data_IF_772039234252
#
_entry.id   IF_772039234252
#
_cell.length_a   1.000
_cell.length_b   1.000
_cell.length_c   1.000
_cell.angle_alpha   90.00
_cell.angle_beta   90.00
_cell.angle_gamma   90.00
#
_symmetry.space_group_name_H-M   'P 1'
#
loop_
_entity.id
_entity.type
_entity.pdbx_description
1 polymer ?
#
# COMPACT_ATOMS: atom_id res chain seq x y z
N UNK A 1 -1.22 5.77 23.25
CA UNK A 1 -1.82 4.59 21.47
C UNK A 1 -2.97 5.47 20.97
N UNK A 2 -2.66 5.92 19.44
CA UNK A 2 -4.16 6.22 19.00
C UNK A 2 -4.24 5.39 17.73
N UNK A 3 -5.97 5.04 17.72
CA UNK A 3 -6.16 4.11 16.78
C UNK A 3 -7.02 4.73 15.91
N UNK A 4 -6.94 4.71 14.48
CA UNK A 4 -7.83 5.61 13.55
C UNK A 4 -8.52 4.51 12.68
N UNK A 5 -10.05 4.73 12.33
CA UNK A 5 -10.76 4.06 11.31
C UNK A 5 -9.72 4.30 9.98
N UNK A 6 -9.54 2.94 9.28
CA UNK A 6 -8.93 3.12 8.07
C UNK A 6 -10.08 3.18 6.57
N UNK A 7 -9.83 3.08 5.14
CA UNK A 7 -10.60 3.13 4.14
C UNK A 7 -11.80 4.07 4.39
N UNK A 8 -11.70 5.19 5.51
CA UNK A 8 -12.54 6.34 5.24
C UNK A 8 -11.90 8.15 5.11
N UNK A 9 -12.86 8.24 4.72
CA UNK A 9 -12.91 9.94 4.53
C UNK A 9 -13.61 10.75 4.80
N UNK A 10 -13.71 12.07 4.60
CA UNK A 10 -14.52 12.98 4.58
C UNK A 10 -14.60 14.36 3.12
N UNK A 11 -15.39 14.59 2.55
CA UNK A 11 -15.38 15.40 1.68
C UNK A 11 -15.28 16.84 2.35
N UNK A 12 -14.62 17.87 1.20
CA UNK A 12 -14.88 19.33 2.01
C UNK A 12 -16.06 19.57 1.88
N UNK A 13 -17.57 18.89 1.69
CA UNK A 13 -18.91 19.59 2.03
C UNK A 13 -19.35 18.43 2.95
N UNK A 14 -18.76 17.99 3.88
CA UNK A 14 -19.05 17.29 5.17
C UNK A 14 -19.32 15.72 5.06
N UNK A 15 -19.46 15.31 3.55
CA UNK A 15 -19.88 13.71 3.10
C UNK A 15 -18.70 12.61 3.20
N UNK A 16 -19.62 11.31 3.88
CA UNK A 16 -18.66 10.41 4.53
C UNK A 16 -18.11 9.37 2.86
N UNK A 17 -17.06 9.25 2.89
CA UNK A 17 -16.68 8.75 1.50
C UNK A 17 -15.78 7.31 1.69
N UNK A 18 -15.39 6.32 0.87
CA UNK A 18 -14.47 5.25 0.67
C UNK A 18 -14.01 5.32 -0.04
N UNK A 19 -12.56 4.91 0.64
CA UNK A 19 -11.10 5.33 -0.27
C UNK A 19 -11.12 3.81 -1.27
N UNK A 20 -11.99 3.28 -1.65
CA UNK A 20 -12.38 2.02 -2.03
C UNK A 20 -11.16 0.98 -1.73
N UNK A 21 -10.53 -0.10 -2.62
CA UNK A 21 -10.07 -1.57 -2.63
C UNK A 21 -8.40 -1.09 -2.31
N UNK A 22 -8.48 -1.60 -1.23
CA UNK A 22 -7.18 -0.90 -0.26
C UNK A 22 -7.00 0.15 0.15
N UNK A 23 -7.75 0.84 0.42
CA UNK A 23 -8.48 2.01 1.44
C UNK A 23 -7.86 2.14 2.84
N UNK A 24 -7.15 1.05 3.74
CA UNK A 24 -6.93 0.93 4.75
C UNK A 24 -5.64 1.21 4.66
N UNK A 25 -4.28 0.37 3.48
CA UNK A 25 -3.55 0.30 3.49
C UNK A 25 -3.11 2.17 3.20
N UNK A 26 -4.23 2.61 2.06
CA UNK A 26 -4.06 4.11 1.99
C UNK A 26 -4.05 4.94 3.01
N UNK A 27 -4.96 5.23 3.79
CA UNK A 27 -4.84 5.58 5.05
C UNK A 27 -3.88 5.40 6.28
N UNK A 28 -3.10 3.96 6.05
CA UNK A 28 -1.87 3.81 6.84
C UNK A 28 -0.61 5.16 6.36
N UNK A 29 -0.98 4.55 4.81
CA UNK A 29 0.64 5.52 4.55
C UNK A 29 0.28 6.92 4.09
N UNK A 30 -1.27 7.35 4.14
CA UNK A 30 -1.02 8.68 4.13
C UNK A 30 -0.87 9.50 5.53
N UNK A 31 -1.13 9.00 6.59
CA UNK A 31 -1.09 9.39 8.08
C UNK A 31 0.21 9.13 8.34
N UNK A 32 1.15 8.15 8.09
CA UNK A 32 2.59 8.47 7.74
C UNK A 32 3.14 9.23 7.76
N UNK A 33 2.79 9.57 6.07
CA UNK A 33 3.92 10.86 5.39
C UNK A 33 3.03 12.17 5.86
N UNK A 34 1.69 12.05 6.43
CA UNK A 34 1.43 13.19 7.13
C UNK A 34 2.24 13.52 8.54
N UNK A 35 2.52 12.46 9.23
CA UNK A 35 3.16 12.60 10.13
C UNK A 35 4.41 12.72 10.56
N UNK A 36 5.20 12.45 9.57
CA UNK A 36 6.64 12.24 8.82
C UNK A 36 7.40 11.03 9.44
N UNK A 37 6.44 9.86 10.06
CA UNK A 37 7.07 8.75 10.46
C UNK A 37 7.87 7.87 9.51
N UNK A 38 9.04 7.86 10.46
CA UNK A 38 9.97 6.79 9.83
C UNK A 38 9.82 5.51 9.11
N UNK A 39 8.95 5.23 9.60
CA UNK A 39 8.10 3.67 9.12
C UNK A 39 6.98 3.20 9.35
N UNK A 40 6.39 2.51 8.10
CA UNK A 40 4.80 2.33 7.74
C UNK A 40 4.73 0.71 8.01
N UNK A 41 4.73 0.15 8.44
CA UNK A 41 3.84 -0.87 8.38
C UNK A 41 3.18 -1.53 8.22
N UNK A 42 2.77 -2.31 7.02
CA UNK A 42 1.49 -3.12 6.87
C UNK A 42 1.44 -4.88 7.15
N UNK A 43 1.14 -5.23 8.15
CA UNK A 43 0.12 -6.48 8.52
C UNK A 43 -0.46 -7.20 7.68
N UNK A 44 -0.25 -8.07 6.97
CA UNK A 44 -1.03 -8.78 6.16
C UNK A 44 -1.12 -10.00 6.22
N UNK A 45 -2.08 -11.25 5.53
CA UNK A 45 -1.94 -12.72 5.59
C UNK A 45 -1.09 -13.28 4.52
N UNK A 46 0.03 -12.83 3.83
CA UNK A 46 1.11 -12.94 2.85
C UNK A 46 2.00 -12.53 4.02
N UNK A 47 3.52 -13.17 3.52
CA UNK A 47 4.51 -12.89 4.94
C UNK A 47 5.19 -12.09 4.38
N UNK A 48 5.40 -11.54 2.73
CA UNK A 48 5.95 -10.32 2.35
C UNK A 48 5.22 -10.35 0.57
N UNK A 49 6.19 -9.57 -0.12
CA UNK A 49 6.61 -9.37 -1.57
C UNK A 49 6.81 -10.26 -2.08
N UNK A 50 6.27 -11.53 -2.91
CA UNK A 50 7.25 -12.61 -3.79
C UNK A 50 7.20 -11.80 -5.25
N UNK A 51 8.21 -12.65 -6.02
CA UNK A 51 8.42 -12.38 -7.04
C UNK A 51 7.45 -12.45 -8.18
N UNK A 52 6.44 -13.16 -7.97
CA UNK A 52 5.51 -13.46 -9.08
C UNK A 52 4.06 -14.04 -7.83
N UNK A 53 2.58 -14.18 -8.06
CA UNK A 53 1.85 -14.87 -7.06
C UNK A 53 2.13 -16.14 -6.98
N UNK A 54 2.51 -17.01 -5.92
CA UNK A 54 3.68 -18.18 -5.64
C UNK A 54 1.73 -19.48 -5.44
N UNK A 55 0.58 -18.84 -5.71
CA UNK A 55 -0.47 -20.08 -6.27
C UNK A 55 -0.24 -20.06 -7.65
N UNK A 56 0.39 -19.37 -8.49
CA UNK A 56 0.31 -19.88 -9.60
C UNK A 56 1.57 -20.18 -10.23
N UNK A 57 2.78 -19.97 -9.71
CA UNK A 57 4.06 -19.98 -9.78
C UNK A 57 4.98 -21.02 -8.85
N UNK A 58 5.02 -22.03 -8.46
CA UNK A 58 5.89 -23.35 -7.35
C UNK A 58 7.32 -21.87 -7.32
N UNK A 59 8.00 -21.52 -8.07
CA UNK A 59 9.32 -21.06 -8.11
C UNK A 59 9.37 -19.70 -7.37
N UNK A 60 7.82 -19.47 -7.33
CA UNK A 60 8.08 -18.12 -6.91
C UNK A 60 8.87 -17.57 -5.40
N UNK A 61 9.80 -16.89 -5.17
CA UNK A 61 10.41 -16.14 -4.19
C UNK A 61 10.08 -15.23 -3.47
N UNK A 62 10.50 -15.15 -2.05
CA UNK A 62 10.21 -13.39 -1.25
C UNK A 62 11.04 -12.89 -1.88
N UNK A 63 10.81 -11.60 -2.18
CA UNK A 63 11.86 -10.57 -2.18
C UNK A 63 11.96 -10.28 -0.58
N UNK A 64 13.72 -9.90 -0.85
CA UNK A 64 14.05 -8.87 0.91
C UNK A 64 13.32 -7.79 1.19
N UNK A 65 14.01 -7.05 -0.13
CA UNK A 65 13.47 -5.68 -0.41
C UNK A 65 12.96 -5.24 -2.09
N UNK A 66 11.85 -4.42 -1.42
CA UNK A 66 11.51 -3.52 -3.39
C UNK A 66 11.34 -2.39 -2.98
N UNK A 67 11.95 -1.72 -4.45
CA UNK A 67 11.76 -0.24 -4.12
C UNK A 67 10.13 -0.16 -4.76
N UNK A 68 9.91 1.35 -4.73
CA UNK A 68 8.18 1.69 -5.02
C UNK A 68 8.27 1.60 -6.27
N UNK A 69 9.19 1.88 -7.64
CA UNK A 69 9.43 1.59 -8.72
C UNK A 69 9.01 0.50 -9.31
N UNK A 70 9.72 -0.32 -8.62
CA UNK A 70 9.24 -1.96 -8.60
C UNK A 70 8.23 -2.36 -8.58
N UNK A 71 7.63 -2.30 -6.85
CA UNK A 71 6.33 -2.67 -6.52
C UNK A 71 5.62 -1.72 -7.40
N UNK A 72 5.61 -0.74 -8.16
CA UNK A 72 4.63 -0.04 -8.77
C UNK A 72 4.29 -0.54 -10.34
N UNK A 73 5.44 -1.29 -10.92
CA UNK A 73 5.64 -1.85 -12.16
C UNK A 73 4.71 -3.00 -12.23
N UNK A 74 4.99 -3.89 -11.11
CA UNK A 74 4.54 -5.24 -9.98
C UNK A 74 2.90 -5.09 -10.08
N UNK A 75 2.46 -4.08 -9.81
CA UNK A 75 1.21 -3.52 -9.47
C UNK A 75 0.26 -3.35 -11.11
N UNK A 76 0.87 -2.63 -11.73
CA UNK A 76 0.53 -2.26 -13.19
C UNK A 76 0.29 -3.45 -13.84
N UNK A 77 1.02 -4.72 -13.69
CA UNK A 77 1.59 -5.90 -14.63
C UNK A 77 0.35 -7.17 -14.16
N UNK A 78 -0.57 -6.57 -12.87
CA UNK A 78 -1.85 -7.45 -12.77
C UNK A 78 -0.93 -8.52 -11.54
N UNK A 79 0.10 -8.48 -11.06
CA UNK A 79 -0.15 -9.28 -9.89
C UNK A 79 -0.95 -9.12 -8.87
N UNK A 80 -2.05 -10.38 -8.95
CA UNK A 80 -3.26 -10.27 -8.48
C UNK A 80 -4.18 -10.20 -6.60
N UNK A 81 -2.41 -9.91 -6.02
CA UNK A 81 -2.57 -9.29 -4.68
C UNK A 81 -1.36 -7.75 -4.66
N UNK A 82 -0.74 -7.45 -5.57
CA UNK A 82 -0.38 -6.49 -5.58
C UNK A 82 -0.65 -5.04 -5.93
N UNK A 83 -2.54 -5.54 -6.52
CA UNK A 83 -3.42 -4.46 -6.82
C UNK A 83 -4.02 -3.69 -5.91
N UNK A 84 -3.81 -4.40 -4.61
CA UNK A 84 -4.69 -3.69 -3.09
C UNK A 84 -3.69 -2.59 -2.81
N UNK A 85 -2.32 -3.13 -2.90
CA UNK A 85 -1.46 -2.04 -2.25
C UNK A 85 -0.93 -1.11 -3.20
N UNK A 86 -1.26 -0.81 -4.27
CA UNK A 86 -1.01 0.59 -5.18
C UNK A 86 -1.48 1.78 -4.59
N UNK A 87 -2.40 2.29 -4.10
CA UNK A 87 -3.29 3.55 -3.76
C UNK A 87 -2.61 4.25 -2.57
N UNK A 88 -1.91 2.75 -1.68
CA UNK A 88 -1.22 3.02 -0.38
C UNK A 88 0.39 3.99 -0.42
N UNK A 89 0.81 3.30 -1.68
CA UNK A 89 2.28 4.11 -1.96
C UNK A 89 2.35 4.74 -3.51
N UNK A 90 1.46 5.50 -3.99
CA UNK A 90 1.39 6.29 -4.29
C UNK A 90 1.57 8.04 -3.37
N UNK A 91 0.82 7.81 -2.58
CA UNK A 91 1.06 9.21 -1.71
C UNK A 91 2.37 8.98 -0.62
N UNK A 92 3.31 7.75 -0.44
CA UNK A 92 3.93 7.93 0.24
C UNK A 92 5.45 8.35 -0.94
N UNK A 93 5.77 8.15 -2.27
CA UNK A 93 6.25 8.45 -3.61
C UNK A 93 7.07 9.87 -3.88
N UNK A 94 5.36 10.34 -3.70
CA UNK A 94 5.79 11.93 -3.87
C UNK A 94 6.40 12.54 -3.28
N UNK A 95 6.37 12.19 -2.13
CA UNK A 95 7.70 13.00 -1.10
C UNK A 95 9.27 12.65 -1.09
N UNK A 96 9.72 11.43 -1.96
CA UNK A 96 10.99 11.42 -1.92
C UNK A 96 11.80 12.03 -3.06
N UNK A 97 11.19 12.81 -3.61
CA UNK A 97 11.78 13.44 -4.80
C UNK A 97 11.75 14.86 -4.65
N UNK A 98 11.91 15.59 -3.70
CA UNK A 98 12.61 16.77 -2.65
C UNK A 98 13.30 16.99 -1.97
#
# INVERSE_FOLDING_TARGET
IVVVAGFQGITEYGDMVTLGRGGSDTTAVALAGAMKADVCEIFTDVEGVYSTDPRVAKEAFKLEEVTYGEMLEMARLGAGKVRLHYHAYLTAASRNDS
#
